data_IF_477053478335
#
_entry.id   IF_477053478335
#
_cell.length_a   1.000
_cell.length_b   1.000
_cell.length_c   1.000
_cell.angle_alpha   90.00
_cell.angle_beta   90.00
_cell.angle_gamma   90.00
#
_symmetry.space_group_name_H-M   'P 1'
#
loop_
_entity.id
_entity.type
_entity.pdbx_description
1 polymer ?
#
# COMPACT_ATOMS: atom_id res chain seq x y z
N UNK A 1 -46.07 -19.05 -5.94
CA UNK A 1 -47.51 -19.51 -6.05
C UNK A 1 -46.63 -19.21 -7.72
N UNK A 2 -47.13 -20.15 -8.62
CA UNK A 2 -46.57 -20.67 -10.16
C UNK A 2 -48.04 -20.36 -10.91
N UNK A 3 -47.44 -18.79 -11.48
CA UNK A 3 -48.63 -18.54 -12.70
C UNK A 3 -48.00 -19.00 -13.60
N UNK A 4 -48.85 -19.70 -14.59
CA UNK A 4 -48.64 -20.47 -15.64
C UNK A 4 -49.82 -19.38 -16.81
N UNK A 5 -48.93 -18.47 -17.83
CA UNK A 5 -49.59 -17.78 -18.79
C UNK A 5 -49.15 -18.24 -20.23
N UNK A 6 -50.49 -18.54 -20.70
CA UNK A 6 -50.49 -19.40 -22.00
C UNK A 6 -50.64 -18.15 -23.21
N UNK A 7 -49.84 -17.53 -23.46
CA UNK A 7 -50.18 -16.77 -24.51
C UNK A 7 -49.50 -17.67 -26.08
N UNK A 8 -50.75 -17.42 -27.19
CA UNK A 8 -50.81 -18.25 -28.16
C UNK A 8 -50.33 -18.65 -29.11
N UNK A 9 -49.71 -19.88 -29.74
CA UNK A 9 -49.62 -20.70 -30.51
C UNK A 9 -48.33 -20.95 -30.95
N UNK A 10 -47.32 -21.53 -29.41
CA UNK A 10 -45.87 -22.12 -29.57
C UNK A 10 -45.88 -22.67 -28.41
N UNK A 11 -45.25 -23.79 -28.45
CA UNK A 11 -45.65 -24.80 -27.20
C UNK A 11 -44.00 -24.35 -26.42
N UNK A 12 -43.62 -23.31 -26.06
CA UNK A 12 -42.78 -22.78 -25.50
C UNK A 12 -43.68 -22.22 -23.73
N UNK A 13 -43.79 -22.92 -22.63
CA UNK A 13 -44.10 -22.64 -21.31
C UNK A 13 -43.03 -22.26 -20.87
N UNK A 14 -42.64 -20.62 -20.83
CA UNK A 14 -41.81 -19.87 -20.17
C UNK A 14 -42.17 -19.66 -18.30
N UNK A 15 -41.19 -20.98 -17.64
CA UNK A 15 -42.00 -20.94 -16.27
C UNK A 15 -41.07 -19.61 -15.66
N UNK A 16 -41.80 -18.66 -15.20
CA UNK A 16 -41.14 -17.33 -14.35
C UNK A 16 -41.37 -17.60 -13.05
N UNK A 17 -40.49 -17.52 -12.36
CA UNK A 17 -40.85 -17.83 -10.62
C UNK A 17 -40.87 -16.16 -10.35
N UNK A 18 -42.49 -15.76 -9.60
CA UNK A 18 -42.40 -14.99 -9.44
C UNK A 18 -41.49 -14.92 -7.92
N UNK A 19 -41.07 -13.63 -7.46
CA UNK A 19 -40.44 -13.52 -6.14
C UNK A 19 -41.40 -13.18 -5.43
N UNK A 20 -41.08 -13.72 -3.87
CA UNK A 20 -42.61 -12.89 -3.18
C UNK A 20 -42.28 -11.42 -2.40
N UNK A 21 -43.12 -11.00 -2.72
CA UNK A 21 -43.28 -9.48 -2.43
C UNK A 21 -42.26 -8.45 -1.91
N UNK A 22 -41.66 -9.47 -0.66
CA UNK A 22 -41.19 -9.16 0.41
C UNK A 22 -39.55 -8.97 0.05
N UNK A 23 -39.39 -10.15 -1.55
CA UNK A 23 -38.47 -10.11 -1.38
C UNK A 23 -37.70 -9.30 -2.73
N UNK A 24 -38.59 -8.09 -3.32
CA UNK A 24 -38.22 -7.49 -4.19
C UNK A 24 -37.12 -6.75 -3.57
N UNK A 25 -36.69 -5.51 -4.75
CA UNK A 25 -35.65 -4.18 -4.69
C UNK A 25 -36.76 -3.25 -3.72
N UNK A 26 -37.98 -3.29 -3.84
CA UNK A 26 -38.89 -1.71 -3.78
C UNK A 26 -39.12 -2.40 -2.52
N UNK A 27 -39.81 -3.50 -2.28
CA UNK A 27 -39.79 -3.42 -0.65
C UNK A 27 -39.19 -3.57 0.23
N UNK A 28 -37.49 -3.72 -0.12
CA UNK A 28 -36.22 -3.60 0.80
C UNK A 28 -35.57 -1.73 0.76
N UNK A 29 -36.16 -1.02 -0.43
CA UNK A 29 -36.05 -0.09 -0.43
C UNK A 29 -37.43 0.93 0.44
N UNK A 30 -38.33 0.20 0.47
CA UNK A 30 -39.54 0.69 1.70
C UNK A 30 -38.92 0.83 3.07
N UNK A 31 -38.54 -0.89 2.77
CA UNK A 31 -37.86 -0.92 4.25
C UNK A 31 -37.01 -0.46 5.03
N UNK A 32 -36.51 -0.01 3.90
CA UNK A 32 -34.83 0.65 4.40
C UNK A 32 -35.79 2.30 4.71
N UNK A 33 -36.68 2.91 4.23
CA UNK A 33 -37.20 4.01 3.93
C UNK A 33 -37.48 3.92 5.34
N UNK A 34 -38.32 3.48 6.08
CA UNK A 34 -39.69 2.99 7.18
C UNK A 34 -38.61 2.99 8.28
N UNK A 35 -37.36 2.36 8.88
CA UNK A 35 -36.46 2.32 9.46
C UNK A 35 -35.11 3.23 9.51
N UNK A 36 -35.49 4.75 7.96
CA UNK A 36 -34.26 5.47 8.09
C UNK A 36 -32.68 5.23 8.02
N UNK A 37 -32.56 4.03 7.19
CA UNK A 37 -31.15 3.37 7.44
C UNK A 37 -30.54 3.71 6.07
N UNK A 38 -29.53 4.25 5.87
CA UNK A 38 -28.18 4.03 5.31
C UNK A 38 -28.18 2.45 4.25
N UNK A 39 -27.72 3.03 3.10
CA UNK A 39 -27.55 1.01 2.35
C UNK A 39 -25.92 1.59 1.93
N UNK A 40 -25.07 1.02 2.16
CA UNK A 40 -23.70 0.85 1.49
C UNK A 40 -23.44 -0.29 0.59
N UNK A 41 -23.03 -0.08 -0.32
CA UNK A 41 -22.87 -1.02 -1.68
C UNK A 41 -21.08 -0.88 -1.73
N UNK A 42 -20.43 -1.89 -1.08
CA UNK A 42 -18.87 -1.51 -1.50
C UNK A 42 -18.20 -2.31 -2.94
N UNK A 43 -17.22 -2.45 -3.35
CA UNK A 43 -16.61 -2.86 -3.63
C UNK A 43 -17.36 -2.74 -5.32
N UNK A 44 -18.23 -2.17 -6.00
CA UNK A 44 -18.82 -1.52 -6.72
C UNK A 44 -17.93 -2.01 -7.76
N UNK A 45 -16.83 -1.50 -8.14
CA UNK A 45 -15.93 -1.82 -9.28
C UNK A 45 -15.62 -3.06 -9.80
N UNK A 46 -15.35 -4.03 -8.35
CA UNK A 46 -15.40 -5.93 -8.57
C UNK A 46 -16.50 -6.50 -9.60
N UNK A 47 -17.19 -5.99 -9.97
CA UNK A 47 -18.80 -6.21 -10.37
C UNK A 47 -18.62 -6.58 -11.95
N UNK A 48 -19.00 -7.69 -12.32
CA UNK A 48 -19.04 -7.76 -13.86
C UNK A 48 -19.87 -7.26 -14.52
N UNK A 49 -20.12 -6.83 -15.97
CA UNK A 49 -20.77 -5.56 -16.56
C UNK A 49 -22.25 -6.32 -16.19
N UNK A 50 -22.48 -7.02 -15.90
CA UNK A 50 -23.95 -7.77 -15.82
C UNK A 50 -25.01 -7.75 -15.06
N UNK A 51 -23.32 -7.84 -13.83
CA UNK A 51 -24.44 -7.97 -11.74
C UNK A 51 -24.31 -6.00 -12.18
N UNK A 52 -23.52 -5.12 -12.64
CA UNK A 52 -23.51 -3.82 -12.10
C UNK A 52 -24.27 -3.27 -13.02
N UNK A 53 -25.20 -3.75 -14.09
CA UNK A 53 -26.16 -3.62 -14.80
C UNK A 53 -27.46 -3.51 -13.90
N UNK A 54 -27.62 -4.79 -13.15
CA UNK A 54 -28.81 -5.16 -12.35
C UNK A 54 -28.68 -3.89 -10.70
N UNK A 55 -27.71 -3.27 -10.35
CA UNK A 55 -26.84 -2.73 -9.57
C UNK A 55 -27.67 -1.24 -10.25
N UNK A 56 -27.51 -0.49 -11.07
CA UNK A 56 -28.24 0.24 -12.16
C UNK A 56 -29.97 0.24 -11.56
N UNK A 57 -30.30 -0.99 -12.25
CA UNK A 57 -31.87 -1.06 -11.89
C UNK A 57 -32.53 -0.85 -10.69
N UNK A 58 -31.51 -1.71 -10.18
CA UNK A 58 -31.90 -1.45 -8.47
C UNK A 58 -31.72 0.11 -8.03
N UNK A 59 -30.40 0.45 -8.28
CA UNK A 59 -30.72 1.93 -7.71
C UNK A 59 -31.61 2.93 -8.19
N UNK A 60 -32.31 2.49 -9.33
CA UNK A 60 -33.40 3.44 -10.43
C UNK A 60 -34.81 3.26 -9.36
N UNK A 61 -34.92 2.09 -8.63
CA UNK A 61 -36.22 1.97 -8.17
C UNK A 61 -35.90 2.30 -6.73
N UNK A 62 -34.45 2.53 -5.77
CA UNK A 62 -34.41 3.06 -4.78
C UNK A 62 -34.70 4.47 -4.71
N UNK A 63 -34.20 5.43 -5.85
CA UNK A 63 -34.00 6.74 -6.20
C UNK A 63 -35.98 7.00 -6.23
N UNK A 64 -36.34 6.06 -6.77
CA UNK A 64 -38.34 6.38 -6.87
C UNK A 64 -38.78 6.62 -5.43
N UNK A 65 -38.18 5.31 -4.97
CA UNK A 65 -38.51 5.26 -3.06
C UNK A 65 -38.46 6.28 -2.15
N UNK A 66 -37.08 7.18 -2.95
CA UNK A 66 -36.52 7.94 -1.77
C UNK A 66 -37.17 8.98 -1.70
N UNK A 67 -38.01 9.56 -2.74
CA UNK A 67 -38.99 10.24 -2.90
C UNK A 67 -40.33 10.44 -2.14
N UNK A 68 -40.76 9.53 -1.66
CA UNK A 68 -41.17 9.35 -0.09
C UNK A 68 -40.56 9.05 1.02
N UNK A 69 -39.32 8.63 1.09
CA UNK A 69 -38.37 8.80 2.19
C UNK A 69 -37.23 8.93 2.22
N UNK A 70 -36.99 10.34 2.31
CA UNK A 70 -36.34 11.51 1.94
C UNK A 70 -35.02 10.76 2.77
N UNK A 71 -35.06 10.18 3.78
CA UNK A 71 -33.83 10.02 4.78
C UNK A 71 -32.97 8.74 4.29
N UNK A 72 -33.45 8.37 4.01
CA UNK A 72 -32.97 6.77 2.82
C UNK A 72 -31.92 7.49 1.72
N UNK A 73 -30.73 6.50 1.67
CA UNK A 73 -29.52 6.83 1.22
C UNK A 73 -29.33 5.65 0.51
N UNK A 74 -28.94 5.73 -0.16
CA UNK A 74 -27.99 4.42 -1.11
C UNK A 74 -26.11 5.61 -1.56
N UNK A 75 -25.28 4.64 -0.89
CA UNK A 75 -24.14 4.82 -0.72
C UNK A 75 -22.97 3.78 -1.75
N UNK A 76 -22.95 3.74 -2.72
CA UNK A 76 -21.73 3.38 -3.74
C UNK A 76 -20.85 3.50 -3.49
N UNK A 77 -19.70 2.69 -2.58
CA UNK A 77 -18.23 2.72 -2.61
C UNK A 77 -17.56 1.82 -3.91
N UNK A 78 -16.73 2.66 -5.11
CA UNK A 78 -16.23 2.37 -6.01
C UNK A 78 -14.35 2.43 -6.21
N UNK A 79 -13.88 1.99 -6.92
CA UNK A 79 -12.42 2.84 -7.67
C UNK A 79 -12.81 3.97 -8.39
N UNK A 80 -11.80 4.96 -9.08
CA UNK A 80 -12.13 5.92 -9.40
C UNK A 80 -12.79 5.45 -10.83
N UNK A 81 -13.42 6.49 -11.01
CA UNK A 81 -14.15 5.54 -12.71
C UNK A 81 -15.85 4.95 -12.62
N UNK A 82 -15.82 4.48 -11.52
CA UNK A 82 -17.09 3.70 -11.13
C UNK A 82 -18.26 4.03 -11.53
N UNK A 83 -18.50 5.53 -11.01
CA UNK A 83 -19.58 6.03 -11.13
C UNK A 83 -19.82 6.65 -12.73
N UNK A 84 -18.75 6.61 -13.42
CA UNK A 84 -19.21 6.69 -14.42
C UNK A 84 -19.49 5.51 -16.07
N UNK A 85 -18.73 4.09 -15.16
CA UNK A 85 -19.25 2.83 -15.44
C UNK A 85 -20.34 2.95 -15.42
N UNK A 86 -21.27 3.08 -14.14
CA UNK A 86 -22.33 3.23 -13.77
C UNK A 86 -23.54 3.67 -15.08
N UNK A 87 -23.20 5.29 -15.11
CA UNK A 87 -23.97 6.03 -15.32
C UNK A 87 -23.56 5.39 -17.35
N UNK A 88 -22.52 5.30 -18.16
CA UNK A 88 -22.53 4.78 -19.30
C UNK A 88 -23.30 3.36 -19.27
N UNK A 89 -23.94 2.91 -18.69
CA UNK A 89 -24.83 1.63 -18.35
C UNK A 89 -26.24 1.93 -18.63
N UNK A 90 -26.32 2.79 -17.72
CA UNK A 90 -27.87 3.62 -17.69
C UNK A 90 -27.30 5.39 -17.87
N UNK A 91 -28.09 6.32 -18.61
CA UNK A 91 -28.19 7.02 -18.71
C UNK A 91 -28.68 8.66 -17.87
N UNK A 92 -29.54 7.54 -17.43
CA UNK A 92 -30.95 8.02 -17.00
C UNK A 92 -30.24 8.02 -15.34
N UNK A 93 -29.39 7.45 -15.14
CA UNK A 93 -28.80 7.79 -13.63
C UNK A 93 -27.79 9.01 -13.23
N UNK A 94 -27.43 10.03 -15.08
CA UNK A 94 -26.45 10.91 -15.19
C UNK A 94 -27.18 12.12 -14.32
N UNK A 95 -28.25 12.27 -14.15
CA UNK A 95 -29.07 13.27 -12.93
C UNK A 95 -29.16 12.51 -11.64
N UNK A 96 -29.21 11.92 -11.22
CA UNK A 96 -29.61 11.09 -10.11
C UNK A 96 -28.42 10.60 -9.17
N UNK A 97 -27.17 10.54 -9.19
CA UNK A 97 -26.49 10.20 -9.01
C UNK A 97 -25.30 11.45 -8.13
N UNK A 98 -25.18 11.21 -7.24
CA UNK A 98 -24.14 12.64 -6.82
C UNK A 98 -22.58 11.81 -6.99
N UNK A 99 -21.69 12.22 -7.86
CA UNK A 99 -20.58 11.34 -7.66
C UNK A 99 -19.88 12.44 -6.47
N UNK A 100 -18.80 11.83 -5.78
CA UNK A 100 -17.86 12.47 -4.93
C UNK A 100 -16.65 11.40 -4.69
N UNK A 101 -15.69 12.74 -5.39
CA UNK A 101 -14.88 12.04 -5.38
C UNK A 101 -13.91 11.75 -4.09
N UNK A 102 -13.18 11.14 -3.27
CA UNK A 102 -12.34 11.15 -2.35
C UNK A 102 -10.85 11.45 -2.64
N UNK A 103 -10.00 11.83 -2.54
CA UNK A 103 -8.87 11.99 -2.67
C UNK A 103 -8.08 11.05 -2.03
N UNK A 104 -6.54 10.86 -1.83
CA UNK A 104 -5.74 10.54 -0.84
C UNK A 104 -5.26 11.72 0.07
N UNK A 105 -4.76 11.33 1.03
CA UNK A 105 -4.78 12.58 2.14
C UNK A 105 -3.55 13.47 1.59
N UNK A 106 -3.88 14.93 1.91
CA UNK A 106 -2.48 15.79 2.00
C UNK A 106 -1.52 15.40 2.77
N UNK A 107 -0.22 15.84 2.64
CA UNK A 107 0.74 15.54 4.09
C UNK A 107 0.08 16.46 4.87
N UNK A 108 -0.14 17.31 4.94
CA UNK A 108 -0.46 18.20 6.11
C UNK A 108 -1.92 17.49 6.90
N UNK A 109 -3.07 16.74 5.66
CA UNK A 109 -3.53 15.88 6.91
C UNK A 109 -3.19 14.44 7.59
N UNK A 110 -2.70 14.01 6.97
CA UNK A 110 -1.50 13.31 7.00
C UNK A 110 -0.63 13.31 8.35
N UNK A 111 0.08 14.13 8.56
CA UNK A 111 1.07 15.18 9.47
C UNK A 111 0.05 15.56 10.52
N UNK A 112 -1.50 16.14 10.53
CA UNK A 112 -2.44 15.89 11.65
C UNK A 112 -2.48 14.45 12.02
N UNK A 113 -2.77 13.58 11.86
CA UNK A 113 -3.36 12.60 11.61
C UNK A 113 -2.19 11.46 12.77
N UNK A 114 -1.26 11.72 12.15
CA UNK A 114 -0.29 11.35 13.13
C UNK A 114 -0.04 12.17 14.64
N UNK A 115 0.11 13.32 14.25
CA UNK A 115 0.98 14.14 15.38
C UNK A 115 -0.69 14.11 16.99
N UNK A 116 -2.17 14.28 16.35
CA UNK A 116 -3.03 13.88 17.14
C UNK A 116 -3.66 12.25 17.67
N UNK A 117 -2.77 11.74 16.58
CA UNK A 117 -2.71 10.26 17.32
C UNK A 117 -1.56 9.84 18.65
N UNK A 118 -0.75 10.04 18.42
CA UNK A 118 0.42 10.30 19.41
C UNK A 118 0.01 11.63 20.01
N UNK A 119 -0.37 12.02 20.29
CA UNK A 119 -0.52 13.05 21.45
C UNK A 119 -1.90 12.46 22.70
N UNK A 120 -2.66 11.64 21.84
CA UNK A 120 -3.54 10.88 22.77
C UNK A 120 -2.89 9.76 23.51
N UNK A 121 -1.55 8.95 23.24
CA UNK A 121 -0.79 8.59 23.59
C UNK A 121 0.62 9.27 24.77
N UNK A 122 0.11 10.07 24.42
CA UNK A 122 1.57 10.93 25.30
C UNK A 122 2.88 10.76 24.88
N UNK A 123 3.04 10.13 22.79
CA UNK A 123 4.03 9.97 22.70
C UNK A 123 4.41 11.54 21.85
N UNK A 124 5.83 11.73 22.32
CA UNK A 124 6.25 12.86 21.15
C UNK A 124 7.02 12.07 20.10
N UNK A 125 6.91 12.73 18.56
CA UNK A 125 8.10 11.96 17.98
C UNK A 125 8.95 13.89 16.67
N UNK A 126 10.14 13.24 16.64
CA UNK A 126 11.11 14.30 16.21
C UNK A 126 10.10 14.90 14.71
N UNK A 127 10.59 15.91 14.22
CA UNK A 127 9.95 16.67 13.09
C UNK A 127 10.84 15.38 11.75
N UNK A 128 11.95 15.27 11.92
CA UNK A 128 12.75 13.90 11.21
C UNK A 128 11.97 12.70 10.45
N UNK A 129 11.34 12.88 11.95
CA UNK A 129 10.82 11.05 11.91
C UNK A 129 9.78 11.07 11.44
N UNK A 130 8.50 12.26 11.82
CA UNK A 130 7.34 12.31 11.42
C UNK A 130 7.59 13.11 9.88
N UNK A 131 8.22 13.74 9.47
CA UNK A 131 8.51 13.81 7.91
C UNK A 131 8.88 12.61 7.14
N UNK A 132 9.67 11.63 7.78
CA UNK A 132 9.80 10.10 7.15
C UNK A 132 8.75 9.20 6.98
N UNK A 133 7.71 9.46 8.20
CA UNK A 133 6.10 8.40 8.34
C UNK A 133 5.52 9.18 6.99
N UNK A 134 5.38 10.19 7.16
CA UNK A 134 4.76 10.87 6.04
C UNK A 134 5.24 10.58 4.44
N UNK A 135 6.27 10.93 4.33
CA UNK A 135 6.93 10.28 3.02
C UNK A 135 6.94 9.19 2.44
N UNK A 136 6.91 8.01 3.59
CA UNK A 136 6.79 6.39 3.76
C UNK A 136 4.90 6.27 3.62
N UNK A 137 4.47 6.89 4.03
CA UNK A 137 3.23 6.29 3.96
C UNK A 137 2.47 6.80 2.74
N UNK A 138 3.01 7.76 1.23
CA UNK A 138 2.41 7.92 0.61
C UNK A 138 1.35 8.49 0.13
N UNK A 139 0.96 9.65 1.13
CA UNK A 139 -0.57 10.00 1.60
C UNK A 139 -2.04 9.33 1.54
N UNK A 140 -1.34 8.00 2.03
CA UNK A 140 -2.62 6.63 2.49
C UNK A 140 -2.42 6.93 3.70
N UNK A 141 -4.06 7.36 4.27
CA UNK A 141 -3.95 7.36 5.85
C UNK A 141 -3.77 5.96 6.57
N UNK A 142 -4.39 4.70 6.42
CA UNK A 142 -4.03 3.73 6.56
C UNK A 142 -2.86 2.88 6.89
N UNK A 143 -1.36 3.63 5.43
CA UNK A 143 -0.59 3.35 5.86
C UNK A 143 0.04 4.07 7.14
N UNK A 144 -0.17 5.13 7.13
CA UNK A 144 0.36 6.24 8.16
C UNK A 144 0.10 5.43 9.80
N UNK A 145 -1.35 5.02 9.81
CA UNK A 145 -1.83 4.56 11.15
C UNK A 145 -1.45 3.13 11.80
N UNK A 146 -0.98 2.40 10.16
CA UNK A 146 -0.17 1.10 10.70
C UNK A 146 1.26 1.11 11.06
N UNK A 147 1.90 2.16 10.29
CA UNK A 147 3.20 2.68 11.00
C UNK A 147 2.90 2.73 11.95
N UNK A 148 2.30 3.57 12.74
CA UNK A 148 2.30 4.19 14.19
C UNK A 148 1.92 3.24 15.29
N UNK A 149 1.24 2.50 14.45
CA UNK A 149 1.05 1.36 15.28
C UNK A 149 1.84 0.37 15.84
N UNK A 150 2.73 0.28 14.67
CA UNK A 150 3.53 -0.76 14.59
C UNK A 150 4.99 -0.11 15.54
N UNK A 151 5.11 0.59 15.32
CA UNK A 151 5.58 2.10 16.37
C UNK A 151 5.62 1.90 17.79
N UNK A 152 4.25 1.36 18.20
CA UNK A 152 3.95 1.64 19.45
C UNK A 152 3.96 0.76 20.14
N UNK A 153 3.85 -0.77 19.08
CA UNK A 153 3.88 -2.11 19.51
C UNK A 153 5.57 -2.03 20.02
N UNK A 154 6.65 -1.49 18.81
CA UNK A 154 7.83 -1.84 19.02
C UNK A 154 8.17 -0.83 20.36
N UNK A 155 7.90 0.12 20.71
CA UNK A 155 8.02 0.81 22.16
C UNK A 155 6.56 0.49 23.34
N UNK A 156 6.05 -0.94 23.43
CA UNK A 156 5.89 -1.65 24.46
C UNK A 156 4.17 -0.23 24.91
N UNK A 157 3.83 0.09 24.21
CA UNK A 157 2.68 1.39 24.58
C UNK A 157 1.24 0.95 23.87
N UNK A 158 0.90 0.32 24.90
CA UNK A 158 -0.94 0.02 24.74
C UNK A 158 -1.06 0.45 25.08
N UNK A 159 -1.30 1.84 26.12
CA UNK A 159 -1.99 2.59 27.00
C UNK A 159 -1.32 4.48 26.72
N UNK A 160 -2.46 5.65 26.86
CA UNK A 160 -1.77 6.62 27.48
C UNK A 160 -0.82 6.57 28.78
N UNK A 161 0.33 7.24 28.61
CA UNK A 161 0.85 7.36 30.36
C UNK A 161 1.36 8.77 30.22
N UNK A 162 0.53 9.16 31.92
CA UNK A 162 0.94 10.47 32.14
C UNK A 162 1.97 10.96 32.96
N UNK A 163 2.54 9.60 32.85
CA UNK A 163 4.52 9.83 34.28
C UNK A 163 5.16 10.03 33.03
N UNK A 164 5.31 9.12 31.52
CA UNK A 164 6.60 8.99 30.84
C UNK A 164 5.83 9.62 29.62
N UNK A 165 6.72 10.38 29.49
CA UNK A 165 6.66 11.04 27.42
C UNK A 165 7.23 10.12 27.00
N UNK A 166 7.55 9.38 25.83
CA UNK A 166 8.40 7.92 25.13
C UNK A 166 8.03 9.10 23.62
N UNK A 167 9.41 8.94 22.90
CA UNK A 167 9.96 9.61 21.94
C UNK A 167 10.31 8.52 21.07
N UNK A 168 9.95 9.00 19.88
CA UNK A 168 9.94 7.87 18.51
C UNK A 168 11.17 7.98 17.88
N UNK A 169 12.11 6.97 18.34
CA UNK A 169 13.53 6.55 17.68
C UNK A 169 13.79 6.35 16.05
N UNK A 170 14.80 6.63 15.37
CA UNK A 170 14.97 5.58 13.97
C UNK A 170 14.99 4.53 14.34
N UNK A 171 15.05 3.95 15.10
CA UNK A 171 15.37 2.38 15.12
C UNK A 171 13.58 2.04 15.01
N UNK A 172 12.78 2.58 16.11
CA UNK A 172 11.67 1.96 15.97
C UNK A 172 10.92 2.35 14.24
N UNK A 173 11.09 3.32 13.78
CA UNK A 173 10.64 3.10 12.64
C UNK A 173 11.12 2.24 11.85
N UNK A 174 12.46 1.89 11.60
CA UNK A 174 12.84 1.12 10.37
C UNK A 174 12.57 -0.35 11.27
N UNK A 175 11.98 -0.43 12.55
CA UNK A 175 11.32 -1.86 13.24
C UNK A 175 9.76 -1.98 12.29
N UNK A 176 9.48 -0.75 12.78
CA UNK A 176 8.10 -0.63 11.89
C UNK A 176 7.38 -0.89 10.25
N UNK A 177 8.81 -0.20 9.64
CA UNK A 177 8.87 -0.33 7.85
C UNK A 177 8.93 -2.03 7.64
N UNK A 178 9.91 -2.63 8.52
CA UNK A 178 10.37 -4.01 8.24
C UNK A 178 9.02 -4.88 8.97
N UNK A 179 8.50 -4.81 9.97
CA UNK A 179 6.82 -5.31 10.51
C UNK A 179 6.04 -5.32 9.12
N UNK A 180 5.98 -4.01 8.75
CA UNK A 180 4.49 -3.36 7.65
C UNK A 180 5.13 -4.49 5.84
N UNK A 181 6.51 -4.62 6.40
CA UNK A 181 6.91 -5.11 4.85
C UNK A 181 6.38 -6.76 5.19
N UNK A 182 6.94 -7.57 6.44
CA UNK A 182 6.89 -8.58 6.79
C UNK A 182 5.33 -8.92 6.49
N UNK A 183 4.24 -8.06 7.05
CA UNK A 183 3.13 -8.41 7.36
C UNK A 183 2.66 -8.46 5.80
N UNK A 184 2.91 -7.38 4.72
CA UNK A 184 2.45 -7.50 3.48
C UNK A 184 3.14 -8.62 2.33
N UNK A 185 4.04 -9.64 3.29
CA UNK A 185 4.97 -10.00 2.24
C UNK A 185 4.45 -11.36 1.25
N UNK A 186 3.27 -11.79 1.74
CA UNK A 186 2.09 -12.71 1.49
C UNK A 186 1.45 -12.57 0.70
N UNK A 187 0.94 -11.37 0.35
CA UNK A 187 0.15 -10.85 -0.58
C UNK A 187 1.14 -10.18 -1.87
N UNK A 188 2.25 -9.41 -2.03
CA UNK A 188 3.08 -8.59 -2.67
C UNK A 188 4.23 -9.36 -2.92
N UNK A 189 4.78 -10.16 -2.31
CA UNK A 189 6.09 -10.84 -1.92
C UNK A 189 6.18 -11.47 -3.41
N UNK A 190 5.50 -12.34 -4.19
CA UNK A 190 4.98 -12.92 -5.10
C UNK A 190 5.25 -11.98 -6.15
N UNK A 191 4.58 -11.56 -6.37
CA UNK A 191 4.16 -10.32 -7.35
C UNK A 191 6.06 -9.92 -8.19
N UNK A 192 6.21 -9.35 -6.84
CA UNK A 192 7.89 -8.77 -7.09
C UNK A 192 9.09 -9.48 -7.49
N UNK A 193 8.92 -10.72 -6.67
CA UNK A 193 9.50 -12.22 -7.54
C UNK A 193 9.57 -12.52 -8.59
N UNK A 194 8.39 -12.30 -9.44
CA UNK A 194 7.40 -12.14 -10.78
C UNK A 194 7.99 -11.22 -11.69
N UNK A 195 7.97 -9.70 -11.33
CA UNK A 195 8.14 -8.76 -11.78
C UNK A 195 10.10 -9.30 -12.51
N UNK A 196 10.80 -9.67 -10.96
CA UNK A 196 11.67 -9.30 -11.17
C UNK A 196 12.76 -10.89 -12.00
N UNK A 197 11.94 -11.77 -12.46
CA UNK A 197 11.94 -12.86 -13.20
C UNK A 197 11.74 -12.21 -14.81
N UNK A 198 11.83 -11.46 -15.29
CA UNK A 198 12.01 -11.08 -16.43
C UNK A 198 12.90 -10.44 -16.60
N UNK A 199 13.90 -10.20 -15.65
CA UNK A 199 15.10 -9.71 -15.47
C UNK A 199 15.66 -8.36 -15.08
N UNK A 200 16.66 -7.69 -15.43
CA UNK A 200 17.00 -6.22 -15.21
C UNK A 200 16.06 -4.98 -15.67
N UNK A 201 15.31 -5.24 -16.60
CA UNK A 201 14.31 -4.31 -17.28
C UNK A 201 13.07 -3.85 -15.95
N UNK A 202 12.77 -5.29 -15.85
CA UNK A 202 11.48 -5.27 -14.86
C UNK A 202 12.02 -4.81 -13.64
N UNK A 203 12.96 -5.09 -13.19
CA UNK A 203 13.36 -4.46 -12.23
C UNK A 203 13.80 -2.93 -11.92
N UNK A 204 14.21 -2.35 -13.03
CA UNK A 204 14.38 -1.16 -13.46
C UNK A 204 13.67 -0.06 -13.82
N UNK A 205 11.90 -0.90 -14.50
CA UNK A 205 11.11 -0.48 -14.31
C UNK A 205 9.80 -0.50 -13.29
N UNK A 206 10.19 -1.53 -11.87
CA UNK A 206 9.78 -1.48 -10.78
C UNK A 206 9.92 0.06 -10.22
N UNK A 207 11.36 0.17 -10.29
CA UNK A 207 11.92 1.55 -9.53
C UNK A 207 11.71 2.73 -10.25
N UNK A 208 11.33 2.86 -11.09
CA UNK A 208 10.75 4.10 -12.25
C UNK A 208 9.19 4.23 -11.29
N UNK A 209 8.45 3.12 -11.48
CA UNK A 209 6.93 3.15 -10.69
C UNK A 209 7.29 3.90 -9.33
N UNK A 210 7.93 3.39 -8.36
CA UNK A 210 8.41 3.24 -7.16
C UNK A 210 8.28 4.64 -6.56
N UNK A 211 9.55 5.45 -7.66
CA UNK A 211 9.71 6.65 -7.51
C UNK A 211 8.65 7.58 -7.93
N UNK A 212 8.14 7.69 -9.41
CA UNK A 212 6.68 8.04 -10.14
C UNK A 212 5.85 8.79 -9.18
N UNK A 213 4.95 9.87 -9.44
CA UNK A 213 3.94 10.39 -8.41
C UNK A 213 2.27 9.15 -8.51
N UNK A 214 1.98 9.27 -8.14
CA UNK A 214 0.47 8.67 -8.00
C UNK A 214 -0.23 8.68 -9.14
N UNK A 215 0.17 10.09 -10.24
CA UNK A 215 -0.92 10.44 -11.51
C UNK A 215 -0.07 9.29 -12.77
N UNK A 216 1.29 8.86 -12.08
CA UNK A 216 2.06 7.65 -13.20
C UNK A 216 3.01 8.32 -14.32
N UNK A 217 3.92 7.85 -14.82
CA UNK A 217 4.62 8.27 -16.29
C UNK A 217 4.47 8.23 -17.29
N UNK A 218 4.44 9.37 -17.99
CA UNK A 218 4.44 9.01 -19.56
C UNK A 218 5.50 8.31 -20.06
N UNK A 219 5.41 7.44 -21.10
CA UNK A 219 5.66 6.49 -21.69
C UNK A 219 6.98 7.16 -21.99
N UNK A 220 7.33 8.30 -22.97
CA UNK A 220 8.92 8.74 -23.27
C UNK A 220 9.75 8.98 -22.06
N UNK A 221 9.08 9.33 -20.92
CA UNK A 221 9.99 9.33 -19.81
C UNK A 221 10.22 7.87 -19.39
N UNK A 222 9.79 7.06 -19.79
CA UNK A 222 10.18 5.64 -19.11
C UNK A 222 11.14 5.04 -20.29
N UNK A 223 11.17 5.08 -21.31
CA UNK A 223 12.26 5.08 -22.66
C UNK A 223 13.62 5.63 -22.27
N UNK A 224 13.69 7.31 -22.05
CA UNK A 224 14.36 8.05 -21.46
C UNK A 224 15.14 7.42 -20.38
N UNK A 225 14.33 7.03 -19.34
CA UNK A 225 15.25 6.85 -18.07
C UNK A 225 15.42 5.30 -18.07
N UNK A 226 15.14 4.47 -19.37
CA UNK A 226 15.38 2.75 -19.27
C UNK A 226 15.89 3.19 -20.86
N UNK A 227 16.78 4.18 -21.38
CA UNK A 227 18.02 3.81 -22.29
C UNK A 227 19.08 2.99 -22.65
N UNK A 228 18.97 2.02 -21.37
CA UNK A 228 19.86 0.94 -21.81
C UNK A 228 19.09 0.05 -22.08
N UNK A 229 17.70 -0.49 -22.23
CA UNK A 229 17.16 -1.05 -23.57
C UNK A 229 16.40 -0.75 -24.50
N UNK A 230 16.11 -1.46 -25.10
CA UNK A 230 14.79 -0.89 -26.71
C UNK A 230 13.97 -0.46 -26.50
N UNK A 231 13.08 0.39 -26.81
CA UNK A 231 11.47 1.26 -26.66
C UNK A 231 10.64 -0.03 -26.79
N UNK A 232 10.81 -1.20 -27.94
CA UNK A 232 10.28 -2.10 -27.59
C UNK A 232 9.99 -3.55 -26.76
N UNK A 233 11.45 -3.64 -26.12
CA UNK A 233 11.57 -4.18 -24.96
C UNK A 233 10.53 -3.48 -23.96
N UNK A 234 10.59 -2.57 -23.49
CA UNK A 234 9.90 -2.10 -22.68
C UNK A 234 8.67 -1.47 -22.87
N UNK A 235 8.24 -1.00 -24.01
CA UNK A 235 6.48 -1.29 -24.33
C UNK A 235 5.94 -3.05 -24.09
N UNK A 236 6.76 -3.77 -24.64
CA UNK A 236 6.29 -5.25 -24.49
C UNK A 236 5.65 -5.96 -22.83
N UNK A 237 7.19 -5.38 -22.21
CA UNK A 237 7.07 -5.70 -21.16
C UNK A 237 5.92 -4.65 -20.12
N UNK A 238 5.70 -3.73 -20.24
CA UNK A 238 4.60 -2.61 -20.06
C UNK A 238 3.10 -3.43 -20.64
N UNK A 239 2.85 -3.42 -21.60
CA UNK A 239 1.87 -4.38 -22.00
C UNK A 239 1.37 -6.17 -20.80
N UNK A 240 2.53 -6.57 -20.76
CA UNK A 240 2.68 -7.90 -20.38
C UNK A 240 2.32 -7.37 -18.84
N UNK A 241 2.88 -6.29 -18.13
CA UNK A 241 2.74 -6.04 -16.66
C UNK A 241 0.90 -5.64 -16.52
N UNK A 242 0.31 -4.82 -17.43
CA UNK A 242 -0.82 -4.64 -17.98
C UNK A 242 -2.07 -5.60 -17.92
N UNK A 243 -1.26 -7.00 -17.86
CA UNK A 243 -2.50 -8.57 -18.14
C UNK A 243 -2.98 -9.05 -17.03
N UNK A 244 -3.72 -9.97 -17.29
CA UNK A 244 -4.12 -10.52 -15.69
C UNK A 244 -2.72 -11.35 -15.34
N UNK A 245 -2.14 -12.02 -16.16
CA UNK A 245 -0.92 -12.62 -15.56
C UNK A 245 -0.40 -12.13 -14.29
N UNK A 246 -0.16 -11.23 -15.03
CA UNK A 246 0.15 -9.88 -13.91
C UNK A 246 -0.31 -9.43 -13.25
N UNK A 247 -1.40 -9.84 -12.59
CA UNK A 247 -2.43 -9.05 -11.32
C UNK A 247 -2.81 -7.70 -12.04
N UNK A 248 -2.89 -7.06 -13.37
CA UNK A 248 -2.62 -5.84 -14.03
C UNK A 248 -1.93 -4.77 -12.99
N UNK A 249 -1.22 -5.36 -12.81
CA UNK A 249 -0.26 -4.38 -11.41
C UNK A 249 -0.23 -3.17 -12.41
N UNK A 250 0.08 -2.71 -13.49
CA UNK A 250 0.22 -1.96 -13.80
C UNK A 250 -0.91 -1.28 -14.74
N UNK A 251 -1.41 0.00 -14.94
CA UNK A 251 -2.67 0.13 -15.97
C UNK A 251 -2.12 1.99 -16.91
N UNK A 252 -2.13 1.63 -17.68
CA UNK A 252 -2.52 2.78 -18.30
C UNK A 252 -3.56 3.80 -18.23
N UNK A 253 -3.44 5.17 -18.09
CA UNK A 253 -4.36 6.21 -18.21
C UNK A 253 -4.69 7.13 -19.55
N UNK A 254 -5.72 6.64 -20.37
CA UNK A 254 -5.61 7.02 -21.72
C UNK A 254 -6.08 8.15 -21.65
N UNK A 255 -6.21 9.10 -20.98
CA UNK A 255 -6.18 10.67 -20.70
C UNK A 255 -5.76 11.45 -20.25
N UNK A 256 -4.61 10.50 -19.05
CA UNK A 256 -3.53 11.69 -18.96
C UNK A 256 -2.23 10.91 -20.07
N UNK A 257 -1.96 9.87 -20.76
CA UNK A 257 -0.86 9.76 -21.38
C UNK A 257 -0.12 8.90 -20.69
N UNK A 258 -0.34 8.30 -19.45
CA UNK A 258 0.62 7.85 -18.32
C UNK A 258 0.16 6.93 -18.29
N UNK A 259 1.54 5.54 -17.98
CA UNK A 259 1.28 4.38 -17.11
C UNK A 259 1.37 4.68 -15.85
N UNK A 260 0.78 4.09 -14.51
CA UNK A 260 1.08 4.00 -13.37
C UNK A 260 0.34 2.52 -12.54
N UNK A 261 1.13 2.22 -11.14
CA UNK A 261 0.54 1.26 -10.38
C UNK A 261 -0.69 1.12 -9.98
N UNK A 262 -1.63 0.72 -10.34
CA UNK A 262 -2.81 -0.01 -10.14
C UNK A 262 -3.11 -0.14 -8.80
N UNK A 263 -2.48 -0.45 -7.96
CA UNK A 263 -2.43 -0.61 -6.65
C UNK A 263 -1.84 0.48 -5.85
N UNK A 264 -1.92 1.57 -5.24
CA UNK A 264 -1.66 2.43 -4.44
C UNK A 264 -0.05 1.82 -3.31
N UNK A 265 -1.57 0.63 -2.49
CA UNK A 265 -0.49 0.21 -1.49
C UNK A 265 0.55 -0.88 -1.91
N UNK A 266 0.71 -1.35 -2.98
CA UNK A 266 1.82 -2.16 -3.79
C UNK A 266 2.91 -0.96 -4.05
N UNK A 267 2.93 0.30 -4.12
CA UNK A 267 3.43 0.93 -4.34
C UNK A 267 4.10 1.00 -3.31
N UNK A 268 3.27 1.80 -1.97
CA UNK A 268 3.78 1.79 -0.40
C UNK A 268 4.98 0.63 0.07
N UNK A 269 4.24 -0.61 -0.54
CA UNK A 269 5.36 -2.32 -0.20
C UNK A 269 6.74 -2.06 -1.02
N UNK A 270 6.69 -1.38 -2.10
CA UNK A 270 7.55 -1.73 -3.46
C UNK A 270 8.56 -0.45 -2.93
N UNK A 271 8.24 0.64 -2.09
CA UNK A 271 9.09 2.08 -1.68
C UNK A 271 9.57 1.06 -0.50
N UNK A 272 9.06 0.98 0.10
CA UNK A 272 9.39 0.48 1.83
C UNK A 272 10.49 -0.58 1.51
N UNK A 273 10.05 -1.73 0.50
CA UNK A 273 11.04 -3.11 0.52
C UNK A 273 12.23 -2.75 -0.38
N UNK A 274 12.15 -1.80 -0.95
CA UNK A 274 13.98 -1.27 -1.27
C UNK A 274 14.22 -0.10 -0.91
N UNK A 275 13.99 0.72 0.29
CA UNK A 275 14.90 1.25 1.41
C UNK A 275 15.22 0.24 2.45
N UNK A 276 14.46 -0.60 2.93
CA UNK A 276 15.07 -1.83 3.40
C UNK A 276 16.40 -3.00 2.83
N UNK A 277 16.18 -3.15 1.57
CA UNK A 277 17.08 -3.58 0.36
C UNK A 277 18.59 -2.53 0.80
N UNK A 278 18.41 -1.06 0.22
CA UNK A 278 19.30 -0.31 0.23
C UNK A 278 19.95 -0.02 1.68
N UNK A 279 19.25 0.28 2.85
CA UNK A 279 19.86 -0.12 3.74
C UNK A 279 20.83 -1.22 4.07
N UNK A 280 20.32 -2.60 3.81
CA UNK A 280 21.30 -3.85 4.05
C UNK A 280 22.76 -3.54 2.99
N UNK A 281 22.21 -3.66 1.84
CA UNK A 281 23.82 -3.08 1.00
C UNK A 281 24.07 -1.99 1.30
N UNK A 282 24.08 -1.21 2.43
CA UNK A 282 24.79 0.00 2.51
C UNK A 282 25.40 -0.87 4.28
N UNK A 283 24.85 -1.20 5.04
CA UNK A 283 25.56 -2.07 5.72
C UNK A 283 26.67 -2.92 5.70
N UNK A 284 26.25 -3.64 4.70
CA UNK A 284 27.38 -4.82 4.02
C UNK A 284 28.23 -4.29 3.72
N UNK A 285 28.21 -3.26 2.73
CA UNK A 285 29.19 -2.17 2.17
C UNK A 285 30.68 -1.66 2.78
N UNK A 286 29.64 -1.20 4.16
CA UNK A 286 30.39 -0.61 5.53
C UNK A 286 31.12 -1.38 6.33
N UNK A 287 30.40 -2.47 6.53
CA UNK A 287 31.23 -4.23 6.93
C UNK A 287 32.15 -4.72 6.22
N UNK A 288 31.93 -4.62 5.23
CA UNK A 288 33.60 -4.83 4.25
C UNK A 288 34.55 -4.12 4.05
N UNK A 289 33.71 -2.86 4.20
CA UNK A 289 35.09 -1.71 4.39
C UNK A 289 35.58 -1.40 5.18
N UNK A 290 35.06 -1.59 6.46
CA UNK A 290 35.70 -1.90 7.95
C UNK A 290 36.94 -2.89 7.96
N UNK A 291 36.07 -4.15 7.37
CA UNK A 291 37.01 -5.04 7.33
C UNK A 291 38.50 -5.35 6.72
N UNK A 292 38.48 -4.36 5.12
CA UNK A 292 39.88 -4.23 4.60
C UNK A 292 40.09 -2.93 5.09
N UNK A 293 39.98 -2.02 5.76
CA UNK A 293 40.90 -0.85 6.51
C UNK A 293 41.44 -1.42 7.99
N UNK A 294 40.88 -2.09 8.17
CA UNK A 294 41.40 -3.25 9.43
C UNK A 294 42.07 -3.76 9.30
N UNK A 295 42.27 -4.97 8.70
CA UNK A 295 43.66 -5.75 7.82
C UNK A 295 44.48 -5.20 7.06
N UNK A 296 44.57 -3.74 6.42
CA UNK A 296 45.30 -2.66 6.39
C UNK A 296 46.03 -2.27 7.43
N UNK A 297 45.13 -1.99 8.79
CA UNK A 297 45.94 -1.32 9.68
C UNK A 297 46.46 -2.08 10.78
N UNK A 298 46.44 -3.50 10.62
CA UNK A 298 47.35 -4.64 11.42
C UNK A 298 47.66 -5.93 10.76
N UNK A 299 48.10 -5.77 9.54
CA UNK A 299 48.40 -6.69 8.56
C UNK A 299 49.14 -7.75 9.85
N UNK A 300 49.98 -7.60 10.75
CA UNK A 300 50.61 -8.81 11.68
C UNK A 300 49.70 -9.18 12.34
N UNK A 301 48.52 -8.78 12.85
CA UNK A 301 47.45 -10.01 13.02
C UNK A 301 46.75 -10.98 12.13
N UNK A 302 46.60 -10.45 11.06
CA UNK A 302 46.26 -11.62 10.03
C UNK A 302 47.60 -12.02 9.13
N UNK A 303 48.65 -12.04 9.46
CA UNK A 303 49.65 -13.22 8.71
C UNK A 303 49.79 -14.41 9.62
N UNK A 304 49.21 -14.61 10.47
CA UNK A 304 48.66 -15.48 10.86
C UNK A 304 47.97 -16.58 10.11
N UNK A 305 47.16 -15.72 9.38
CA UNK A 305 46.13 -16.14 8.66
C UNK A 305 46.84 -17.49 7.45
N UNK A 306 47.19 -18.59 7.47
CA UNK A 306 46.86 -19.56 6.61
C UNK A 306 45.52 -20.43 6.87
N UNK A 307 44.71 -19.56 8.67
CA UNK A 307 43.52 -19.86 9.02
C UNK A 307 42.29 -19.61 8.19
N UNK A 308 41.71 -19.64 7.17
CA UNK A 308 40.51 -19.30 6.81
C UNK A 308 39.72 -19.19 7.35
N UNK A 309 39.87 -18.17 7.95
CA UNK A 309 38.91 -16.88 8.85
C UNK A 309 37.13 -16.83 8.35
N UNK A 310 35.94 -17.83 8.11
CA UNK A 310 34.88 -17.41 8.16
C UNK A 310 34.61 -16.04 8.43
N UNK A 311 33.41 -15.42 7.32
CA UNK A 311 32.74 -14.09 7.88
C UNK A 311 32.20 -14.14 8.84
N UNK A 312 31.83 -14.90 9.66
CA UNK A 312 31.22 -15.20 10.62
C UNK A 312 32.22 -14.76 12.04
N UNK A 313 33.10 -15.94 12.02
CA UNK A 313 34.60 -15.95 12.90
C UNK A 313 34.68 -14.61 13.36
N UNK A 314 34.95 -14.01 12.11
CA UNK A 314 35.83 -12.63 11.67
C UNK A 314 34.68 -11.63 12.69
N UNK A 315 33.53 -11.61 12.19
CA UNK A 315 32.58 -10.54 13.10
C UNK A 315 32.34 -11.10 14.72
N UNK A 316 32.89 -12.31 15.33
CA UNK A 316 33.00 -12.60 16.30
C UNK A 316 34.00 -12.13 16.94
N UNK A 317 35.29 -11.92 16.62
CA UNK A 317 37.25 -11.42 16.56
C UNK A 317 36.82 -9.77 16.99
N UNK A 318 36.01 -8.98 15.90
CA UNK A 318 35.95 -7.61 15.58
C UNK A 318 35.37 -7.33 16.70
N UNK A 319 34.27 -8.11 17.16
CA UNK A 319 32.87 -7.69 18.21
C UNK A 319 33.28 -7.73 19.52
N UNK A 320 34.76 -8.59 19.80
CA UNK A 320 35.12 -8.73 21.18
C UNK A 320 36.68 -7.73 21.20
N UNK A 321 36.97 -7.16 20.05
CA UNK A 321 38.00 -6.28 19.98
C UNK A 321 37.77 -4.66 20.31
N UNK A 322 36.54 -4.78 19.43
CA UNK A 322 35.86 -3.67 20.04
C UNK A 322 35.56 -3.09 21.41
N UNK A 323 34.90 -4.49 21.69
CA UNK A 323 34.47 -3.89 23.35
C UNK A 323 35.83 -3.73 24.37
N UNK A 324 36.77 -4.90 23.89
CA UNK A 324 38.19 -4.55 24.78
C UNK A 324 38.39 -2.87 24.41
N UNK A 325 38.77 -2.35 23.54
CA UNK A 325 39.00 -1.10 23.25
C UNK A 325 37.95 0.14 23.95
N UNK A 326 36.39 -0.40 23.80
CA UNK A 326 36.06 0.42 24.55
C UNK A 326 36.26 0.80 25.56
N UNK A 327 36.14 -0.78 26.80
CA UNK A 327 37.20 -0.84 28.09
C UNK A 327 38.50 -0.23 28.33
N UNK A 328 38.99 -0.05 27.19
CA UNK A 328 40.46 0.33 27.84
C UNK A 328 40.30 1.87 27.90
N UNK A 329 38.94 2.42 26.73
CA UNK A 329 39.20 4.10 26.48
C UNK A 329 38.06 4.39 27.96
N UNK A 330 37.29 3.90 28.53
CA UNK A 330 36.71 4.37 29.60
C UNK A 330 37.38 3.78 31.07
N UNK A 331 38.80 3.09 31.16
CA UNK A 331 40.20 2.76 32.09
C UNK A 331 40.69 3.91 31.98
N UNK A 332 41.18 4.53 30.50
CA UNK A 332 41.80 5.70 30.57
C UNK A 332 40.92 7.14 31.21
N UNK A 333 40.07 6.80 30.70
CA UNK A 333 39.42 8.34 31.23
C UNK A 333 38.86 8.66 32.82
N UNK A 334 38.72 6.89 33.66
CA UNK A 334 38.62 7.00 35.00
C UNK A 334 39.78 7.71 35.60
N UNK A 335 40.96 7.31 34.79
CA UNK A 335 42.21 7.15 35.52
C UNK A 335 42.64 8.63 35.15
N UNK A 336 42.31 9.73 34.34
CA UNK A 336 42.73 10.91 34.11
C UNK A 336 41.86 11.97 35.06
N UNK A 337 40.24 11.04 35.06
CA UNK A 337 38.96 11.74 36.37
C UNK A 337 39.76 11.89 37.88
N UNK A 338 40.66 10.65 38.29
CA UNK A 338 40.96 10.63 39.32
C UNK A 338 42.90 11.12 39.54
N UNK A 339 43.36 12.32 38.94
CA UNK A 339 44.73 12.80 38.71
C UNK A 339 44.22 14.41 38.60
#
# INVERSE_FOLDING_TARGET
MIIHTQIGGSNNSTTERILPYQLTAEKLAIFLGEVECYWIIEDLHKLHIDERRKVADTLKIFIDVANLHPKTKIICLGAVNSSKDLIELDPNLNNRVADINVPLLSNSEIRSLILNGFSLLSVSIPEKNLKQIIDLSNNIGSVAHQLCLNICHTLNIAKSSIIEKVSVSDNAIQDSVQTFVKEHAGRFKSLIDKIFSTGKIGQQLLIQFSKAELDGIPIETLYKNLSSFTEESVSELLNTLCSAEYEEVIRYDSNAKKFKLANPFFKVYVNMHFELERKAKRKNKSKKRNKRNYIQMYPHLFDLSRIIIDDKQFDIYYKALIDSVKTIKELENNLKSDS
#
